data_IF_591607776187
#
_entry.id   IF_591607776187
#
_cell.length_a   1.000
_cell.length_b   1.000
_cell.length_c   1.000
_cell.angle_alpha   90.00
_cell.angle_beta   90.00
_cell.angle_gamma   90.00
#
_symmetry.space_group_name_H-M   'P 1'
#
loop_
_entity.id
_entity.type
_entity.pdbx_description
1 polymer ?
#
# COMPACT_ATOMS: atom_id res chain seq x y z
N UNK A 1 8.77 -38.26 -25.13
CA UNK A 1 8.93 -36.48 -25.99
C UNK A 1 8.71 -35.77 -24.18
N UNK A 2 9.99 -34.84 -23.99
CA UNK A 2 10.12 -34.21 -23.13
C UNK A 2 8.98 -32.74 -23.70
N UNK A 3 7.54 -32.57 -23.08
CA UNK A 3 7.13 -31.49 -23.82
C UNK A 3 7.57 -30.77 -22.37
N UNK A 4 8.27 -29.57 -23.29
CA UNK A 4 8.96 -27.94 -22.58
C UNK A 4 7.71 -27.60 -22.06
N UNK A 5 6.84 -27.88 -20.91
CA UNK A 5 6.09 -26.92 -20.02
C UNK A 5 5.98 -25.19 -20.28
N UNK A 6 5.32 -24.66 -20.95
CA UNK A 6 5.23 -23.62 -21.55
C UNK A 6 5.46 -22.55 -20.50
N UNK A 7 5.99 -21.65 -19.38
CA UNK A 7 6.36 -21.06 -18.92
C UNK A 7 4.92 -20.35 -18.31
N UNK A 8 4.51 -20.20 -17.25
CA UNK A 8 3.27 -19.27 -17.10
C UNK A 8 3.68 -17.67 -17.06
N UNK A 9 3.20 -17.16 -17.71
CA UNK A 9 2.91 -15.44 -18.00
C UNK A 9 2.45 -14.65 -17.13
N UNK A 10 3.18 -14.07 -16.39
CA UNK A 10 2.26 -13.12 -15.17
C UNK A 10 2.52 -11.69 -15.86
N UNK A 11 1.09 -10.55 -16.25
CA UNK A 11 0.82 -9.47 -15.85
C UNK A 11 1.52 -8.99 -14.98
N UNK A 12 1.90 -7.96 -14.02
CA UNK A 12 2.08 -7.33 -12.88
C UNK A 12 1.82 -5.98 -13.49
N UNK A 13 0.77 -5.28 -12.48
CA UNK A 13 -0.21 -4.22 -13.20
C UNK A 13 0.41 -3.38 -12.06
N UNK A 14 0.79 -2.09 -11.21
CA UNK A 14 0.92 -1.23 -10.66
C UNK A 14 0.90 0.19 -10.92
N UNK A 15 0.07 1.70 -10.41
CA UNK A 15 0.68 3.03 -10.37
C UNK A 15 2.15 2.95 -10.13
N UNK A 16 2.92 3.69 -10.69
CA UNK A 16 4.23 4.12 -9.81
C UNK A 16 4.16 5.02 -8.94
N UNK A 17 3.60 4.59 -7.91
CA UNK A 17 3.54 5.03 -6.75
C UNK A 17 4.14 4.23 -5.49
N UNK A 18 5.07 4.65 -4.59
CA UNK A 18 6.07 3.88 -3.89
C UNK A 18 5.40 2.58 -2.97
N UNK A 19 4.25 2.99 -1.96
CA UNK A 19 3.17 2.67 -1.14
C UNK A 19 2.36 1.62 -2.30
N UNK A 20 2.40 1.66 -3.77
CA UNK A 20 1.57 0.54 -4.36
C UNK A 20 2.46 -0.43 -5.12
N UNK A 21 3.51 0.14 -5.62
CA UNK A 21 4.61 -0.83 -6.68
C UNK A 21 5.35 -1.31 -5.44
N UNK A 22 6.03 -0.73 -4.71
CA UNK A 22 7.26 -1.85 -4.06
C UNK A 22 6.20 -2.69 -3.23
N UNK A 23 5.22 -2.89 -2.38
CA UNK A 23 4.70 -3.92 -1.98
C UNK A 23 4.01 -4.92 -3.15
N UNK A 24 4.02 -4.40 -3.89
CA UNK A 24 3.69 -5.71 -5.38
C UNK A 24 4.77 -6.45 -6.14
N UNK A 25 5.96 -5.44 -5.82
CA UNK A 25 7.25 -6.16 -6.84
C UNK A 25 7.79 -6.76 -5.37
N UNK A 26 7.61 -6.73 -3.84
CA UNK A 26 8.35 -7.62 -3.65
C UNK A 26 7.23 -8.69 -3.38
N UNK A 27 5.95 -8.99 -3.46
CA UNK A 27 5.10 -10.11 -3.68
C UNK A 27 5.83 -11.40 -5.04
N UNK A 28 6.28 -10.10 -5.75
CA UNK A 28 6.30 -11.25 -7.20
C UNK A 28 8.17 -11.62 -7.21
N UNK A 29 9.02 -10.91 -6.32
CA UNK A 29 10.17 -11.37 -6.64
C UNK A 29 10.49 -12.31 -6.21
N UNK A 30 10.72 -12.85 -5.31
CA UNK A 30 10.69 -14.48 -5.05
C UNK A 30 10.27 -15.81 -6.59
N UNK A 31 9.01 -14.72 -7.45
CA UNK A 31 8.73 -15.90 -8.51
C UNK A 31 10.01 -15.64 -9.50
N UNK A 32 10.59 -14.48 -9.72
CA UNK A 32 11.22 -13.73 -10.67
C UNK A 32 12.60 -15.48 -10.58
N UNK A 33 13.15 -15.43 -9.75
CA UNK A 33 14.16 -16.03 -9.03
C UNK A 33 13.40 -17.81 -9.61
N UNK A 34 12.18 -18.35 -9.97
CA UNK A 34 11.89 -19.43 -10.53
C UNK A 34 12.07 -18.94 -11.98
N UNK A 35 12.99 -19.35 -12.98
CA UNK A 35 12.38 -18.85 -14.33
C UNK A 35 12.64 -19.80 -15.23
N UNK A 36 12.32 -20.61 -14.90
CA UNK A 36 11.93 -22.26 -15.50
C UNK A 36 10.72 -21.91 -15.74
N UNK A 37 9.86 -21.65 -14.27
CA UNK A 37 8.20 -21.91 -14.05
C UNK A 37 7.63 -20.68 -14.96
N UNK A 38 7.61 -19.27 -14.58
CA UNK A 38 7.81 -17.92 -14.82
C UNK A 38 8.26 -17.21 -15.57
N UNK A 39 7.28 -16.03 -16.31
CA UNK A 39 7.84 -15.15 -17.05
C UNK A 39 6.90 -13.95 -16.71
N UNK A 40 7.59 -12.88 -16.32
CA UNK A 40 7.07 -11.86 -15.40
C UNK A 40 7.62 -10.32 -16.21
N UNK A 41 6.55 -9.83 -16.50
CA UNK A 41 6.65 -8.11 -17.26
C UNK A 41 6.02 -7.36 -16.35
N UNK A 42 6.34 -6.15 -15.79
CA UNK A 42 5.55 -5.09 -14.84
C UNK A 42 5.27 -3.99 -15.98
N UNK A 43 4.02 -4.16 -15.67
CA UNK A 43 2.96 -2.70 -16.34
C UNK A 43 2.98 -1.45 -15.33
N UNK A 44 4.27 -0.42 -15.85
CA UNK A 44 3.67 0.80 -14.53
C UNK A 44 4.27 2.10 -15.45
N UNK A 45 4.32 3.48 -14.85
CA UNK A 45 4.23 4.73 -15.52
C UNK A 45 5.39 5.25 -15.64
N UNK A 46 6.54 6.00 -15.90
CA UNK A 46 7.71 6.32 -16.74
C UNK A 46 8.41 6.65 -15.38
N UNK A 47 8.27 7.13 -14.41
CA UNK A 47 9.63 7.21 -13.64
C UNK A 47 9.75 6.09 -12.46
N UNK A 48 9.16 5.20 -12.51
CA UNK A 48 9.39 3.89 -11.80
C UNK A 48 10.17 2.83 -12.99
N UNK A 49 10.49 3.16 -13.89
CA UNK A 49 10.73 2.12 -14.58
C UNK A 49 12.19 2.20 -14.56
N UNK A 50 13.30 2.31 -14.16
CA UNK A 50 14.45 2.67 -13.37
C UNK A 50 14.49 0.79 -12.13
N UNK A 51 13.56 1.40 -11.39
CA UNK A 51 13.27 1.09 -10.15
C UNK A 51 13.09 -0.55 -10.30
N UNK A 52 12.08 -0.59 -12.05
CA UNK A 52 11.49 -1.94 -11.40
C UNK A 52 12.37 -2.87 -12.50
N UNK A 53 13.78 -2.33 -13.85
CA UNK A 53 14.80 -3.06 -14.04
C UNK A 53 15.76 -3.26 -13.06
N UNK A 54 16.59 -2.32 -12.11
CA UNK A 54 17.27 -3.02 -11.19
C UNK A 54 16.69 -3.99 -10.29
N UNK A 55 15.71 -4.14 -10.52
CA UNK A 55 15.31 -5.46 -9.70
C UNK A 55 15.40 -6.48 -10.80
N UNK A 56 15.53 -6.43 -11.54
CA UNK A 56 15.65 -7.28 -12.80
C UNK A 56 14.35 -8.23 -13.54
N UNK A 57 13.56 -7.47 -13.47
CA UNK A 57 11.88 -7.19 -14.34
C UNK A 57 11.72 -6.56 -15.31
N UNK A 58 11.66 -7.45 -16.64
CA UNK A 58 10.79 -6.59 -17.62
C UNK A 58 10.03 -5.19 -17.58
N UNK A 59 10.10 -4.23 -18.13
CA UNK A 59 9.31 -3.37 -17.91
C UNK A 59 9.13 -2.77 -19.01
N UNK A 60 7.37 -2.66 -19.44
CA UNK A 60 6.31 -2.09 -19.93
C UNK A 60 5.58 -0.72 -19.55
N UNK A 61 5.72 0.77 -20.24
CA UNK A 61 5.51 1.93 -19.70
C UNK A 61 4.24 1.76 -20.46
N UNK A 62 3.35 2.54 -19.10
CA UNK A 62 1.82 2.92 -19.74
C UNK A 62 1.93 4.28 -19.57
N UNK A 63 0.88 5.09 -20.55
CA UNK A 63 1.01 6.65 -21.14
C UNK A 63 2.93 7.03 -21.15
N UNK A 64 3.18 6.49 -21.99
CA UNK A 64 4.96 6.72 -21.78
C UNK A 64 5.33 8.18 -22.96
N UNK A 65 4.14 8.43 -23.68
CA UNK A 65 4.33 9.97 -24.01
C UNK A 65 3.63 11.13 -22.80
N UNK A 66 2.84 10.62 -21.80
CA UNK A 66 3.23 11.66 -20.56
C UNK A 66 3.69 11.20 -19.07
N UNK A 67 4.81 10.98 -19.43
CA UNK A 67 5.84 10.78 -18.48
C UNK A 67 5.26 10.83 -17.22
N UNK A 68 4.82 12.18 -16.57
CA UNK A 68 4.86 12.67 -15.54
C UNK A 68 3.38 13.22 -14.88
N UNK A 69 2.25 12.36 -15.88
CA UNK A 69 0.72 12.30 -15.63
C UNK A 69 0.08 12.02 -14.54
N UNK A 70 0.95 10.63 -13.81
CA UNK A 70 0.53 10.25 -12.38
C UNK A 70 0.45 10.81 -11.68
N UNK A 71 2.04 11.56 -11.52
CA UNK A 71 2.61 12.32 -10.35
C UNK A 71 1.56 13.47 -10.38
N UNK A 72 1.63 14.25 -11.62
CA UNK A 72 0.89 15.36 -11.59
C UNK A 72 -0.60 15.35 -11.20
N UNK A 73 -1.20 14.27 -10.81
CA UNK A 73 -2.62 14.16 -10.90
C UNK A 73 -2.90 13.33 -9.38
N UNK A 74 -1.62 13.13 -8.45
CA UNK A 74 -1.72 12.77 -7.20
C UNK A 74 -0.83 13.51 -6.53
N UNK A 75 0.10 14.22 -6.50
CA UNK A 75 0.60 15.01 -6.01
C UNK A 75 -0.13 16.45 -5.78
N UNK A 76 -0.25 16.65 -4.46
CA UNK A 76 -0.80 18.35 -4.20
C UNK A 76 -0.53 18.84 -2.72
N UNK A 77 -0.54 20.21 -3.32
CA UNK A 77 0.06 21.29 -2.22
C UNK A 77 -0.18 21.46 -1.23
N UNK A 78 -1.51 20.55 -0.41
CA UNK A 78 -2.44 20.81 0.51
C UNK A 78 -2.98 19.53 0.73
N UNK A 79 -3.41 19.19 1.60
CA UNK A 79 -4.61 17.94 2.90
C UNK A 79 -5.76 18.08 1.72
N UNK A 80 -5.58 16.89 1.38
CA UNK A 80 -7.03 15.86 -0.13
C UNK A 80 -8.63 16.22 0.74
N UNK A 81 -9.49 17.29 0.09
CA UNK A 81 -10.74 17.74 -0.10
C UNK A 81 -11.39 17.02 -0.50
N UNK A 82 -12.61 16.92 -0.68
CA UNK A 82 -13.63 16.38 -1.40
C UNK A 82 -13.43 17.05 -2.74
N UNK A 83 -13.23 18.36 -3.00
CA UNK A 83 -12.81 18.94 -4.28
C UNK A 83 -11.72 18.29 -5.27
N UNK A 84 -10.41 18.68 -4.21
CA UNK A 84 -9.28 18.04 -5.15
C UNK A 84 -9.61 16.19 -5.61
N UNK A 85 -10.09 15.80 -4.24
CA UNK A 85 -10.68 14.42 -4.65
C UNK A 85 -11.55 13.91 -5.91
N UNK A 86 -12.79 14.71 -6.04
CA UNK A 86 -12.88 14.93 -7.32
C UNK A 86 -12.57 14.98 -8.30
N UNK A 87 -11.50 16.02 -8.27
CA UNK A 87 -10.62 16.73 -9.78
C UNK A 87 -9.68 15.46 -9.63
N UNK A 88 -9.71 14.64 -8.81
CA UNK A 88 -8.19 13.62 -9.20
C UNK A 88 -8.87 12.73 -9.87
N UNK A 89 -10.41 12.28 -9.19
CA UNK A 89 -11.00 11.21 -9.88
C UNK A 89 -11.46 11.44 -10.98
N UNK A 90 -12.25 12.56 -11.72
CA UNK A 90 -12.05 12.85 -12.92
C UNK A 90 -11.21 13.32 -13.93
N UNK A 91 -9.78 13.60 -13.71
CA UNK A 91 -8.65 13.25 -14.64
C UNK A 91 -8.12 11.84 -14.18
N UNK A 92 -7.96 10.73 -13.35
CA UNK A 92 -7.99 9.36 -13.53
C UNK A 92 -8.75 8.84 -14.54
N UNK A 93 -10.20 9.21 -14.63
CA UNK A 93 -10.96 8.37 -15.45
C UNK A 93 -11.14 9.21 -16.56
N UNK A 94 -10.35 10.28 -16.73
CA UNK A 94 -10.09 10.30 -18.39
C UNK A 94 -8.92 10.16 -19.43
N UNK A 95 -7.97 9.50 -18.25
CA UNK A 95 -7.26 8.56 -18.62
C UNK A 95 -7.21 7.48 -18.88
N UNK A 96 -8.19 6.56 -18.36
CA UNK A 96 -8.66 5.01 -18.13
C UNK A 96 -8.71 4.78 -19.84
N UNK A 97 -9.85 5.51 -20.33
CA UNK A 97 -9.33 5.13 -22.02
C UNK A 97 -8.37 4.36 -22.76
N UNK A 98 -7.82 5.41 -22.47
CA UNK A 98 -5.79 5.35 -23.09
C UNK A 98 -5.13 3.92 -22.30
N UNK A 99 -5.27 3.98 -20.96
CA UNK A 99 -4.35 2.90 -20.57
C UNK A 99 -5.18 1.78 -20.74
N UNK A 100 -6.38 1.49 -20.71
CA UNK A 100 -6.98 0.17 -21.40
C UNK A 100 -6.50 -0.11 -22.95
N UNK A 101 -6.54 1.04 -23.42
CA UNK A 101 -6.41 0.41 -24.78
C UNK A 101 -5.02 0.16 -24.92
N UNK A 102 -3.75 0.58 -24.60
CA UNK A 102 -2.69 0.01 -24.42
C UNK A 102 -2.71 -1.44 -23.75
N UNK A 103 -3.02 -1.72 -22.52
CA UNK A 103 -2.95 -2.92 -21.96
C UNK A 103 -3.75 -3.60 -22.90
N UNK A 104 -4.69 -3.61 -23.48
CA UNK A 104 -4.97 -4.08 -24.24
C UNK A 104 -4.33 -4.54 -25.51
N UNK A 105 -3.79 -3.61 -26.29
CA UNK A 105 -2.42 -3.82 -27.43
C UNK A 105 -1.23 -4.98 -26.71
N UNK A 106 -0.77 -4.43 -25.18
CA UNK A 106 0.14 -5.52 -24.60
C UNK A 106 -0.11 -6.31 -24.61
N UNK A 107 -1.51 -7.37 -23.96
CA UNK A 107 -1.77 -8.14 -23.42
C UNK A 107 -2.15 -9.27 -24.63
N UNK A 108 -2.58 -8.44 -26.12
CA UNK A 108 -3.13 -9.04 -27.48
C UNK A 108 -2.18 -9.81 -28.32
N UNK A 109 -0.72 -9.17 -27.80
CA UNK A 109 0.75 -9.44 -28.46
C UNK A 109 1.57 -10.50 -27.49
N UNK A 110 1.45 -10.63 -26.12
CA UNK A 110 2.53 -10.66 -24.73
C UNK A 110 1.73 -12.39 -24.75
N UNK A 111 0.37 -11.61 -24.29
CA UNK A 111 -0.46 -13.62 -24.16
C UNK A 111 -0.08 -13.47 -22.28
N UNK A 112 -0.87 -12.69 -21.63
CA UNK A 112 0.05 -13.28 -20.05
C UNK A 112 -1.20 -14.54 -19.61
N UNK A 113 -1.38 -15.45 -18.54
CA UNK A 113 -2.23 -16.29 -18.32
C UNK A 113 -2.76 -15.60 -17.28
N UNK A 114 -2.19 -15.00 -16.71
CA UNK A 114 -2.92 -14.33 -15.17
C UNK A 114 -2.03 -12.74 -14.97
N UNK A 115 -2.73 -12.18 -14.38
CA UNK A 115 -2.53 -10.87 -14.25
C UNK A 115 -2.45 -10.52 -12.40
N UNK A 116 -1.94 -9.99 -12.14
CA UNK A 116 -1.60 -9.48 -10.49
C UNK A 116 -1.24 -8.11 -10.85
N UNK A 117 -2.05 -7.53 -9.83
CA UNK A 117 -2.65 -6.07 -10.24
C UNK A 117 -2.96 -4.97 -8.37
N UNK A 118 -2.03 -4.13 -8.80
CA UNK A 118 -2.68 -3.26 -7.57
C UNK A 118 -4.00 -3.13 -7.23
N UNK A 119 -4.47 -2.60 -6.19
CA UNK A 119 -6.16 -2.13 -5.79
C UNK A 119 -6.32 -0.77 -6.68
N UNK A 120 -5.21 -0.18 -7.03
CA UNK A 120 -5.25 1.11 -7.57
C UNK A 120 -5.69 0.91 -9.45
N UNK A 121 -4.87 0.19 -9.69
CA UNK A 121 -4.93 -0.42 -10.89
C UNK A 121 -6.35 -0.44 -11.91
N UNK A 122 -7.30 0.31 -11.32
CA UNK A 122 -8.75 0.02 -11.66
C UNK A 122 -8.74 -1.11 -13.34
N UNK A 123 -8.04 -0.39 -14.21
CA UNK A 123 -8.01 -0.39 -15.97
C UNK A 123 -8.17 -1.80 -16.01
N UNK A 124 -7.30 -2.59 -15.35
CA UNK A 124 -7.07 -4.39 -15.29
C UNK A 124 -8.02 -5.10 -15.37
N UNK A 125 -9.53 -4.67 -14.54
CA UNK A 125 -11.01 -4.91 -14.39
C UNK A 125 -11.26 -4.94 -15.63
N UNK A 126 -11.44 -3.65 -16.61
CA UNK A 126 -12.13 -4.01 -17.96
C UNK A 126 -11.39 -4.97 -18.61
N UNK A 127 -9.85 -4.56 -18.73
CA UNK A 127 -8.94 -5.91 -19.63
C UNK A 127 -8.93 -6.80 -19.17
N UNK A 128 -8.92 -7.47 -18.44
CA UNK A 128 -9.47 -8.76 -17.47
C UNK A 128 -10.47 -9.56 -18.27
N UNK A 129 -12.09 -8.64 -18.32
CA UNK A 129 -12.90 -9.12 -18.63
C UNK A 129 -13.45 -9.43 -20.14
N UNK A 130 -12.49 -8.48 -20.92
CA UNK A 130 -12.36 -8.01 -22.17
C UNK A 130 -11.36 -9.36 -23.14
N UNK A 131 -10.41 -9.62 -22.18
CA UNK A 131 -9.69 -10.60 -22.93
C UNK A 131 -9.55 -11.95 -22.43
N UNK A 132 -10.39 -12.13 -21.32
CA UNK A 132 -10.93 -13.29 -20.76
C UNK A 132 -9.13 -14.07 -19.71
N UNK A 133 -8.61 -13.10 -19.32
CA UNK A 133 -7.36 -13.22 -18.36
C UNK A 133 -7.86 -13.74 -16.75
N UNK A 134 -7.77 -14.30 -16.19
CA UNK A 134 -7.73 -14.34 -14.76
C UNK A 134 -6.98 -13.20 -14.16
N UNK A 135 -7.89 -12.78 -12.78
CA UNK A 135 -6.08 -11.22 -12.66
C UNK A 135 -6.50 -11.91 -10.61
N UNK A 136 -5.64 -11.31 -10.15
CA UNK A 136 -5.18 -11.37 -8.62
C UNK A 136 -5.27 -9.28 -8.05
N UNK A 137 -6.46 -9.61 -7.03
CA UNK A 137 -5.87 -8.29 -6.47
C UNK A 137 -4.61 -8.35 -5.63
N UNK A 138 -3.84 -7.34 -5.55
CA UNK A 138 -3.19 -7.09 -4.12
C UNK A 138 -3.41 -5.72 -3.62
N UNK A 139 -3.58 -5.96 -2.23
CA UNK A 139 -4.06 -4.53 -1.60
C UNK A 139 -3.60 -4.55 -0.09
N UNK A 140 -2.50 -3.55 -0.26
CA UNK A 140 -1.79 -2.93 0.98
C UNK A 140 -2.12 -2.44 2.00
N UNK A 141 -3.61 -1.97 1.99
CA UNK A 141 -4.36 -1.18 2.57
C UNK A 141 -6.04 -1.94 2.83
N UNK A 142 -5.72 -3.60 3.35
CA UNK A 142 -7.36 -3.63 3.13
C UNK A 142 -8.53 -3.23 3.28
N UNK A 143 -8.69 -2.02 4.31
CA UNK A 143 -9.20 -1.67 4.40
C UNK A 143 -10.41 -0.87 3.75
N UNK A 144 -9.53 -0.54 2.87
CA UNK A 144 -9.83 0.26 1.55
C UNK A 144 -10.89 -0.41 0.64
N UNK A 145 -11.60 -2.06 1.11
CA UNK A 145 -12.37 -2.81 0.38
C UNK A 145 -13.70 -2.04 1.62
N UNK A 146 -14.73 -1.81 0.30
CA UNK A 146 -16.43 -1.02 1.72
C UNK A 146 -16.72 -2.03 2.82
N UNK A 147 -16.69 -1.82 3.94
CA UNK A 147 -17.73 -2.42 4.53
C UNK A 147 -18.70 -2.61 4.88
N UNK A 148 -19.35 -3.71 5.31
CA UNK A 148 -20.90 -3.70 5.21
C UNK A 148 -21.39 -3.63 6.75
N UNK A 149 -20.79 -3.84 7.92
CA UNK A 149 -21.10 -4.22 8.90
C UNK A 149 -20.16 -3.09 9.97
N UNK A 150 -19.19 -3.64 9.87
CA UNK A 150 -18.28 -2.55 10.73
C UNK A 150 -18.23 -1.19 11.16
N UNK A 151 -17.33 -0.67 11.54
CA UNK A 151 -16.51 0.99 11.55
C UNK A 151 -16.11 1.28 10.40
N UNK A 152 -16.57 2.14 9.60
CA UNK A 152 -15.81 2.49 8.09
C UNK A 152 -14.56 2.93 7.88
N UNK A 153 -13.69 2.59 7.04
CA UNK A 153 -12.40 3.35 6.96
C UNK A 153 -12.67 4.58 6.16
N UNK A 154 -11.36 5.73 5.80
CA UNK A 154 -11.84 6.92 5.34
C UNK A 154 -12.54 8.05 5.52
N UNK A 155 -13.00 7.94 7.47
CA UNK A 155 -13.70 8.95 7.89
C UNK A 155 -12.98 9.30 9.17
N UNK A 156 -11.60 10.15 9.08
CA UNK A 156 -10.65 10.21 10.02
C UNK A 156 -10.48 9.63 10.86
N UNK A 157 -10.50 8.46 10.66
CA UNK A 157 -9.50 6.91 11.64
C UNK A 157 -10.88 7.28 13.06
N UNK A 158 -12.10 6.80 12.36
CA UNK A 158 -12.69 6.41 13.61
C UNK A 158 -12.60 4.88 14.36
N UNK A 159 -12.72 5.15 15.80
CA UNK A 159 -12.67 4.27 16.49
C UNK A 159 -14.10 3.35 16.95
N UNK A 160 -13.90 1.92 16.83
CA UNK A 160 -14.75 1.04 17.00
C UNK A 160 -15.43 1.25 18.16
N UNK A 161 -16.64 1.39 18.58
CA UNK A 161 -17.76 1.02 20.08
C UNK A 161 -18.53 0.53 19.84
N UNK A 162 -18.84 -0.68 20.70
CA UNK A 162 -20.15 -0.63 20.42
C UNK A 162 -21.27 -0.47 21.22
N UNK A 163 -21.42 0.67 21.81
CA UNK A 163 -22.82 1.46 21.91
C UNK A 163 -23.57 1.75 20.93
N UNK A 164 -24.97 1.60 20.84
CA UNK A 164 -26.04 2.01 19.82
C UNK A 164 -25.52 3.12 19.12
N UNK A 165 -25.34 4.55 19.70
CA UNK A 165 -24.82 5.78 19.11
C UNK A 165 -23.45 5.47 18.22
N UNK A 166 -22.59 4.68 18.70
CA UNK A 166 -21.08 4.83 17.66
C UNK A 166 -22.05 3.41 16.67
N UNK A 167 -22.55 2.74 16.64
CA UNK A 167 -23.32 1.40 15.63
C UNK A 167 -23.87 2.41 14.75
N UNK A 168 -25.14 3.62 15.24
CA UNK A 168 -26.00 4.37 14.49
C UNK A 168 -24.80 5.21 13.40
N UNK A 169 -24.24 5.92 14.20
CA UNK A 169 -22.52 6.76 13.31
C UNK A 169 -22.06 5.91 12.16
N UNK A 170 -21.60 5.00 12.45
CA UNK A 170 -20.97 3.95 11.66
C UNK A 170 -21.75 3.53 10.47
N UNK A 171 -23.21 3.07 10.52
CA UNK A 171 -24.21 3.03 9.90
C UNK A 171 -24.81 4.15 8.71
N UNK A 172 -24.02 5.20 9.37
CA UNK A 172 -24.71 6.59 9.07
C UNK A 172 -23.18 6.86 7.70
N UNK A 173 -22.15 6.52 8.44
CA UNK A 173 -20.83 6.53 7.60
C UNK A 173 -20.69 5.70 6.37
N UNK A 174 -21.44 4.33 6.61
CA UNK A 174 -20.78 3.63 5.73
C UNK A 174 -22.02 4.21 4.50
N UNK A 175 -23.10 4.21 5.09
CA UNK A 175 -24.27 4.79 3.93
C UNK A 175 -23.82 5.54 3.27
N UNK A 176 -23.16 6.96 3.79
CA UNK A 176 -22.49 8.53 3.45
C UNK A 176 -21.17 8.00 2.39
N UNK A 177 -20.57 6.84 2.83
CA UNK A 177 -19.73 6.15 1.36
C UNK A 177 -19.85 5.88 0.24
N UNK A 178 -21.31 5.17 0.52
CA UNK A 178 -21.49 4.07 -0.48
C UNK A 178 -22.30 5.29 -1.42
N UNK A 179 -23.04 6.23 -0.31
CA UNK A 179 -24.23 7.32 -1.46
C UNK A 179 -23.34 8.08 -2.17
N UNK A 180 -22.05 8.76 -1.36
CA UNK A 180 -21.38 9.60 -2.13
C UNK A 180 -20.37 8.86 -3.51
N UNK A 181 -19.53 7.09 -3.42
CA UNK A 181 -19.42 6.15 -4.45
C UNK A 181 -20.20 6.73 -5.19
N UNK A 182 -21.56 6.61 -5.38
CA UNK A 182 -22.96 6.30 -6.45
C UNK A 182 -23.01 7.41 -7.00
N UNK A 183 -23.18 8.85 -6.40
CA UNK A 183 -23.41 10.06 -6.64
C UNK A 183 -21.89 10.35 -7.55
N UNK A 184 -21.13 10.26 -7.11
CA UNK A 184 -19.41 10.64 -8.12
C UNK A 184 -19.80 9.67 -9.69
N UNK A 185 -20.40 8.34 -9.17
CA UNK A 185 -20.57 7.21 -10.36
C UNK A 185 -22.02 8.04 -11.44
N UNK A 186 -23.11 8.64 -10.41
CA UNK A 186 -23.93 9.40 -11.33
C UNK A 186 -23.53 10.75 -12.45
N UNK A 187 -22.59 11.61 -11.32
CA UNK A 187 -22.00 12.59 -11.93
C UNK A 187 -21.12 12.05 -13.39
N UNK A 188 -20.79 11.14 -13.08
CA UNK A 188 -19.39 10.86 -14.14
C UNK A 188 -20.45 9.23 -15.55
N UNK A 189 -21.40 9.77 -15.33
CA UNK A 189 -22.07 8.32 -15.72
C UNK A 189 -22.04 8.54 -17.45
N UNK A 190 -21.42 9.47 -18.00
CA UNK A 190 -21.37 9.32 -19.42
C UNK A 190 -19.79 8.65 -19.52
N UNK A 191 -19.00 8.99 -18.83
CA UNK A 191 -17.76 8.74 -19.28
C UNK A 191 -17.49 6.62 -18.64
N UNK A 192 -18.50 6.67 -17.65
CA UNK A 192 -18.53 5.07 -17.16
C UNK A 192 -19.15 4.13 -18.30
N UNK A 193 -20.35 5.31 -18.84
CA UNK A 193 -21.44 4.22 -19.74
C UNK A 193 -20.34 3.72 -21.34
N UNK A 194 -19.44 4.50 -21.44
CA UNK A 194 -18.09 4.10 -22.36
C UNK A 194 -17.95 2.85 -22.25
N UNK A 195 -17.40 2.55 -20.93
CA UNK A 195 -16.87 1.55 -20.08
C UNK A 195 -17.59 0.64 -19.72
N UNK A 196 -18.68 0.68 -20.21
CA UNK A 196 -19.69 -0.47 -19.23
C UNK A 196 -19.49 -0.76 -18.16
N UNK A 197 -19.21 -0.24 -17.24
CA UNK A 197 -18.68 -0.47 -15.77
C UNK A 197 -20.19 -0.10 -14.74
N UNK A 198 -20.01 -1.35 -13.86
CA UNK A 198 -20.96 -1.31 -12.72
C UNK A 198 -20.38 -1.30 -11.67
N UNK A 199 -20.51 -0.27 -10.76
CA UNK A 199 -19.50 -0.15 -9.39
C UNK A 199 -19.79 -1.54 -8.70
N UNK A 200 -21.06 -1.93 -8.76
CA UNK A 200 -21.16 -2.95 -7.63
C UNK A 200 -22.09 -4.09 -8.55
N UNK A 201 -21.07 -5.48 -8.20
CA UNK A 201 -21.91 -7.12 -8.49
C UNK A 201 -23.39 -7.21 -8.03
N UNK A 202 -23.79 -8.27 -8.11
CA UNK A 202 -25.39 -8.81 -8.09
C UNK A 202 -24.45 -9.13 -6.24
N UNK A 203 -23.87 -8.97 -5.70
CA UNK A 203 -23.31 -9.59 -3.96
C UNK A 203 -23.29 -8.26 -3.60
N UNK A 204 -23.35 -6.95 -4.09
CA UNK A 204 -23.00 -5.56 -3.75
C UNK A 204 -22.16 -5.23 -3.26
N UNK A 205 -20.88 -5.84 -3.45
CA UNK A 205 -19.06 -5.77 -3.53
C UNK A 205 -18.70 -4.99 -4.88
N UNK A 206 -17.62 -4.41 -4.56
CA UNK A 206 -16.92 -3.39 -5.56
C UNK A 206 -16.43 -4.06 -6.95
N UNK A 207 -16.89 -4.02 -8.22
CA UNK A 207 -16.48 -4.21 -9.33
C UNK A 207 -15.01 -4.09 -9.39
N UNK A 208 -14.26 -3.11 -8.80
CA UNK A 208 -13.29 -3.35 -8.85
C UNK A 208 -12.06 -3.81 -8.73
N UNK A 209 -12.80 -5.18 -7.99
CA UNK A 209 -11.42 -6.13 -7.17
C UNK A 209 -11.76 -7.43 -7.81
N UNK A 210 -10.57 -8.43 -7.64
CA UNK A 210 -10.59 -9.69 -8.83
C UNK A 210 -11.91 -10.18 -7.79
N UNK A 211 -12.95 -11.05 -8.97
CA UNK A 211 -13.13 -12.01 -8.46
C UNK A 211 -12.63 -13.27 -8.18
N UNK A 212 -11.55 -13.74 -8.47
CA UNK A 212 -10.83 -14.60 -8.50
C UNK A 212 -10.36 -14.87 -6.93
N UNK A 213 -9.48 -13.81 -6.34
CA UNK A 213 -8.24 -13.96 -5.28
C UNK A 213 -8.15 -12.27 -4.96
N UNK A 214 -8.28 -12.22 -3.56
CA UNK A 214 -7.92 -10.56 -3.17
C UNK A 214 -6.91 -10.54 -2.20
N UNK A 215 -5.45 -10.49 -2.32
CA UNK A 215 -4.46 -11.04 -1.67
C UNK A 215 -4.59 -9.07 -0.38
N UNK A 216 -4.72 -9.31 1.09
CA UNK A 216 -4.55 -8.37 1.59
C UNK A 216 -2.48 -8.79 2.17
N UNK A 217 -2.34 -7.51 1.85
CA UNK A 217 -0.41 -7.45 1.79
C UNK A 217 -0.49 -6.80 3.72
N UNK A 218 -0.92 -7.20 4.33
CA UNK A 218 -1.27 -6.70 5.66
C UNK A 218 -1.47 -8.03 6.90
N UNK A 219 -1.67 -7.55 8.14
CA UNK A 219 -1.55 -8.59 9.26
C UNK A 219 -3.11 -8.89 9.77
N UNK A 220 -3.72 -10.03 10.10
CA UNK A 220 -5.07 -9.91 10.39
C UNK A 220 -4.86 -9.36 11.89
N UNK A 221 -4.37 -9.31 12.69
CA UNK A 221 -3.80 -9.40 14.32
C UNK A 221 -4.03 -7.86 14.28
N UNK A 222 -3.76 -6.82 13.73
CA UNK A 222 -3.78 -5.38 14.13
C UNK A 222 -5.66 -5.06 13.13
N UNK A 223 -6.22 -6.03 12.32
CA UNK A 223 -7.42 -5.65 11.51
C UNK A 223 -8.72 -6.10 12.85
N UNK A 224 -9.42 -5.55 13.20
CA UNK A 224 -10.64 -5.35 13.76
C UNK A 224 -12.05 -5.82 12.76
N UNK A 225 -11.77 -5.91 11.83
CA UNK A 225 -12.89 -5.80 10.82
C UNK A 225 -12.86 -7.96 10.89
N UNK A 226 -13.55 -8.27 10.35
CA UNK A 226 -14.17 -9.56 9.70
C UNK A 226 -15.06 -9.66 8.52
N UNK A 227 -15.53 -8.69 7.79
CA UNK A 227 -16.59 -8.25 7.00
C UNK A 227 -15.99 -8.42 5.29
N UNK A 228 -14.77 -9.40 5.62
CA UNK A 228 -13.73 -8.97 4.00
C UNK A 228 -15.07 -10.21 2.83
N UNK A 229 -14.65 -10.03 1.36
CA UNK A 229 -15.28 -11.06 0.57
C UNK A 229 -14.51 -12.11 0.66
N UNK A 230 -15.37 -13.58 0.28
CA UNK A 230 -15.22 -14.82 0.13
C UNK A 230 -13.91 -14.98 -0.68
N UNK A 231 -13.55 -14.45 -1.33
CA UNK A 231 -12.10 -14.07 -2.04
C UNK A 231 -11.19 -13.77 -1.50
N UNK A 232 -11.32 -13.18 -0.45
CA UNK A 232 -10.04 -12.23 0.05
C UNK A 232 -9.05 -12.95 1.30
N UNK A 233 -7.75 -12.96 1.12
CA UNK A 233 -7.12 -13.98 2.21
C UNK A 233 -5.97 -12.77 2.74
N UNK A 234 -5.25 -13.14 3.68
CA UNK A 234 -4.25 -12.53 4.33
C UNK A 234 -3.26 -12.48 3.74
N UNK A 235 -2.14 -12.59 3.31
CA UNK A 235 -0.79 -12.51 2.29
C UNK A 235 0.51 -12.37 3.32
N UNK A 236 0.35 -11.59 4.42
CA UNK A 236 0.80 -10.63 5.31
C UNK A 236 1.53 -9.46 4.41
N UNK A 237 2.40 -8.94 5.17
CA UNK A 237 3.04 -7.50 4.65
C UNK A 237 3.94 -7.66 3.85
N UNK A 238 3.81 -6.76 2.73
CA UNK A 238 5.06 -6.39 1.63
C UNK A 238 5.90 -5.18 2.28
N UNK A 239 7.02 -5.17 3.03
CA UNK A 239 7.41 -3.80 3.51
C UNK A 239 9.05 -4.11 3.68
N UNK A 240 9.50 -4.56 3.05
CA UNK A 240 11.31 -5.33 3.47
C UNK A 240 11.54 -3.89 1.97
N UNK A 241 13.14 -3.89 2.33
CA UNK A 241 13.21 -2.74 1.51
C UNK A 241 14.24 -3.57 0.04
N UNK A 242 13.34 -3.41 -1.04
CA UNK A 242 13.65 -3.88 -2.49
C UNK A 242 15.30 -3.64 -2.99
N UNK A 243 15.87 -1.94 -1.90
CA UNK A 243 17.50 -1.76 -2.71
C UNK A 243 18.11 -1.73 -1.42
N UNK A 244 19.40 -1.85 -0.71
CA UNK A 244 20.26 -1.98 0.00
C UNK A 244 21.50 -0.41 -0.25
N UNK A 245 20.62 0.61 -0.78
CA UNK A 245 21.60 1.09 -1.52
C UNK A 245 20.88 2.40 -0.02
N UNK A 246 21.15 2.74 0.80
CA UNK A 246 21.11 3.65 1.91
C UNK A 246 22.47 4.53 2.17
N UNK A 247 22.16 5.68 2.85
CA UNK A 247 23.25 6.61 3.68
C UNK A 247 23.64 5.36 4.84
N UNK A 248 24.70 5.97 5.24
CA UNK A 248 25.35 4.69 6.05
C UNK A 248 25.00 5.38 7.51
N UNK A 249 23.97 4.91 8.17
CA UNK A 249 23.99 5.65 9.70
C UNK A 249 24.90 4.59 10.49
N UNK A 250 25.60 5.45 11.51
CA UNK A 250 26.53 4.86 12.70
C UNK A 250 26.28 5.45 13.80
N UNK A 251 25.87 4.41 14.57
CA UNK A 251 25.38 4.46 16.10
C UNK A 251 26.41 5.26 16.93
N UNK A 252 25.84 6.89 17.46
CA UNK A 252 26.38 7.12 18.25
C UNK A 252 26.39 7.04 19.77
N UNK A 253 27.03 6.49 20.43
CA UNK A 253 26.86 5.57 21.61
C UNK A 253 26.92 6.75 22.72
N UNK A 254 26.97 8.16 22.89
CA UNK A 254 27.19 9.21 23.49
C UNK A 254 25.37 9.47 23.99
N UNK A 255 24.75 9.09 22.97
CA UNK A 255 23.07 9.07 23.63
C UNK A 255 22.99 8.09 24.35
N UNK A 256 21.58 8.29 24.75
CA UNK A 256 20.81 6.90 25.82
C UNK A 256 19.88 6.35 25.04
N UNK A 257 19.10 7.14 23.63
CA UNK A 257 18.02 7.03 23.00
C UNK A 257 18.70 7.24 21.19
N UNK A 258 17.91 6.09 20.40
CA UNK A 258 17.82 7.32 19.10
C UNK A 258 16.71 6.75 18.30
N UNK A 259 16.23 7.77 18.13
CA UNK A 259 15.10 8.16 17.62
C UNK A 259 14.41 8.57 15.99
N UNK A 260 13.92 7.26 15.72
CA UNK A 260 13.67 7.93 13.91
C UNK A 260 12.55 8.38 13.74
N UNK A 261 12.50 9.80 12.65
CA UNK A 261 11.63 10.40 12.73
C UNK A 261 11.52 10.78 10.75
N UNK A 262 10.30 9.80 10.42
CA UNK A 262 10.05 9.93 8.66
C UNK A 262 8.38 9.91 8.81
N UNK A 263 8.64 10.62 7.20
CA UNK A 263 7.09 10.65 6.70
C UNK A 263 6.88 10.53 5.35
N UNK A 264 7.66 9.21 5.11
CA UNK A 264 7.87 8.46 3.80
C UNK A 264 7.96 8.99 2.70
N UNK A 265 7.23 8.98 1.33
CA UNK A 265 7.97 9.47 0.17
C UNK A 265 6.74 10.65 -0.16
N UNK A 266 5.30 9.93 0.00
CA UNK A 266 4.43 11.11 -1.06
C UNK A 266 3.87 12.22 -0.25
N UNK A 267 4.60 12.79 0.56
CA UNK A 267 3.65 14.10 1.21
C UNK A 267 4.89 15.33 0.84
N UNK A 268 4.91 15.67 -0.17
CA UNK A 268 6.20 16.83 -0.24
C UNK A 268 6.07 18.03 0.75
N UNK A 269 4.66 18.59 0.96
CA UNK A 269 4.03 19.85 1.78
C UNK A 269 4.22 19.55 3.08
N UNK A 270 4.33 17.90 3.75
CA UNK A 270 4.68 17.56 4.64
C UNK A 270 6.09 17.75 5.19
N UNK A 271 7.10 17.60 4.39
CA UNK A 271 8.43 17.10 4.88
C UNK A 271 9.24 18.16 5.71
N UNK A 272 8.88 19.43 5.51
CA UNK A 272 9.43 20.82 6.35
C UNK A 272 8.75 20.42 7.83
N UNK A 273 8.03 20.02 8.10
CA UNK A 273 7.40 19.67 9.75
C UNK A 273 7.70 18.67 10.11
N UNK A 274 8.16 17.82 9.69
CA UNK A 274 8.90 16.77 10.31
C UNK A 274 10.42 17.08 10.81
N UNK A 275 11.22 17.65 10.41
CA UNK A 275 11.92 18.62 10.69
C UNK A 275 12.12 19.37 11.35
N UNK A 276 10.74 20.46 11.57
CA UNK A 276 10.26 21.08 13.09
C UNK A 276 9.92 20.27 14.37
N UNK A 277 9.11 19.46 13.62
CA UNK A 277 9.01 18.63 15.00
C UNK A 277 10.41 18.12 15.56
N UNK A 278 11.12 17.26 14.85
CA UNK A 278 12.53 17.13 15.37
C UNK A 278 12.92 18.36 15.98
N UNK A 279 13.57 18.91 15.34
CA UNK A 279 14.43 20.37 16.22
C UNK A 279 13.70 20.54 17.35
N UNK A 280 12.34 20.65 17.92
CA UNK A 280 11.64 20.83 19.10
C UNK A 280 12.10 19.80 19.66
N UNK A 281 11.85 18.36 20.11
CA UNK A 281 12.28 17.52 20.23
C UNK A 281 13.39 16.93 20.60
N UNK A 282 14.54 17.46 19.70
CA UNK A 282 16.15 17.36 20.08
C UNK A 282 16.59 18.56 21.05
N UNK A 283 15.73 19.79 21.31
CA UNK A 283 16.15 20.73 21.85
C UNK A 283 15.27 20.61 23.82
N UNK A 284 14.02 19.48 23.53
CA UNK A 284 13.71 19.34 24.79
C UNK A 284 14.25 18.06 25.73
N UNK A 285 15.01 17.13 24.35
CA UNK A 285 15.57 15.73 24.87
C UNK A 285 17.13 15.94 24.62
N UNK A 286 17.92 16.21 25.01
CA UNK A 286 19.30 16.65 24.43
C UNK A 286 20.20 15.54 24.69
N UNK A 287 19.72 14.17 25.51
CA UNK A 287 20.39 13.24 25.79
C UNK A 287 20.07 12.00 24.88
N UNK A 288 18.92 12.61 23.78
CA UNK A 288 18.47 11.20 22.77
C UNK A 288 18.90 11.83 21.66
N UNK A 289 19.43 10.91 20.26
CA UNK A 289 19.72 11.20 19.30
C UNK A 289 18.00 11.59 18.60
N UNK A 290 18.33 12.17 17.91
CA UNK A 290 16.75 12.57 16.41
C UNK A 290 17.45 12.20 15.46
N UNK A 291 17.07 11.05 14.48
CA UNK A 291 17.57 10.91 13.39
C UNK A 291 15.84 11.15 12.16
N UNK A 292 16.04 11.57 11.40
CA UNK A 292 15.43 12.01 10.70
C UNK A 292 15.19 11.38 8.86
N UNK A 293 14.49 10.85 8.06
CA UNK A 293 14.77 10.00 6.86
C UNK A 293 13.30 11.24 6.03
N UNK A 294 13.53 11.69 5.28
CA UNK A 294 12.90 12.34 4.31
C UNK A 294 12.29 11.58 3.25
N UNK A 295 12.69 10.54 2.74
CA UNK A 295 12.07 9.75 2.26
C UNK A 295 11.85 10.13 0.91
N UNK A 296 13.09 11.14 0.28
CA UNK A 296 13.53 11.21 -1.07
C UNK A 296 14.54 10.58 -2.05
N UNK A 297 14.29 8.88 -1.80
CA UNK A 297 15.44 8.07 -2.55
C UNK A 297 16.17 8.74 -4.05
N UNK A 298 16.15 9.33 -4.34
CA UNK A 298 16.61 9.67 -5.66
C UNK A 298 17.82 10.98 -4.88
N UNK A 299 17.88 11.27 -3.96
CA UNK A 299 19.21 12.25 -3.72
C UNK A 299 19.25 11.26 -2.32
N UNK A 300 19.30 10.07 -2.19
CA UNK A 300 19.98 9.21 -0.98
C UNK A 300 21.28 9.56 -0.69
N UNK A 301 22.29 9.82 -1.24
CA UNK A 301 23.40 9.76 -1.03
C UNK A 301 23.98 11.45 -0.17
N UNK A 302 22.94 11.90 0.26
CA UNK A 302 23.70 13.37 0.57
C UNK A 302 22.75 13.07 2.11
N UNK A 303 23.94 13.69 2.62
CA UNK A 303 23.71 14.12 4.53
C UNK A 303 23.03 15.83 4.32
N UNK A 304 21.62 15.95 4.55
CA UNK A 304 21.46 17.31 4.53
C UNK A 304 21.70 18.42 6.25
N UNK A 305 21.49 17.78 7.39
CA UNK A 305 22.19 18.42 8.39
C UNK A 305 22.89 17.37 9.07
N UNK A 306 23.52 17.68 10.25
CA UNK A 306 24.31 17.05 11.45
C UNK A 306 24.41 18.34 12.79
N UNK A 307 23.72 18.08 13.44
CA UNK A 307 23.46 19.31 14.33
C UNK A 307 23.26 18.57 16.03
N UNK A 308 24.08 18.74 16.72
CA UNK A 308 24.32 18.22 17.89
C UNK A 308 23.50 16.32 18.14
N UNK A 309 22.38 16.75 18.27
CA UNK A 309 21.63 15.63 18.53
C UNK A 309 20.68 15.60 17.48
N UNK A 310 20.82 16.29 16.33
CA UNK A 310 19.69 16.16 15.33
C UNK A 310 20.43 15.91 13.91
N UNK A 311 19.81 14.81 13.66
CA UNK A 311 20.43 14.06 11.86
C UNK A 311 19.61 13.99 11.15
N UNK A 312 19.90 14.75 9.83
CA UNK A 312 18.60 14.68 8.44
C UNK A 312 19.35 13.62 7.52
N UNK A 313 18.71 13.03 6.96
CA UNK A 313 19.14 12.39 5.75
C UNK A 313 18.01 12.35 4.58
N UNK A 314 18.48 12.18 3.15
CA UNK A 314 17.37 12.32 1.97
C UNK A 314 16.56 11.28 2.50
N UNK A 315 17.44 10.10 2.52
CA UNK A 315 16.85 8.74 2.36
C UNK A 315 17.47 7.76 3.81
N UNK A 316 17.00 6.86 4.37
CA UNK A 316 17.60 5.70 4.83
C UNK A 316 16.26 4.43 4.56
N UNK A 317 17.16 3.12 5.02
CA UNK A 317 16.60 2.80 4.40
C UNK A 317 15.89 1.65 5.78
N UNK A 318 14.66 1.47 5.48
CA UNK A 318 14.04 1.12 6.97
C UNK A 318 14.76 0.04 7.47
N UNK A 319 15.52 -1.61 6.79
CA UNK A 319 15.49 -2.40 7.32
C UNK A 319 17.13 -2.55 7.94
N UNK A 320 18.14 -1.61 7.25
CA UNK A 320 19.28 -1.16 7.92
C UNK A 320 19.09 -0.09 9.18
N UNK A 321 18.30 1.20 9.34
CA UNK A 321 18.32 1.92 10.16
C UNK A 321 17.32 1.33 11.63
N UNK A 322 16.32 0.47 11.27
CA UNK A 322 14.77 0.35 12.26
C UNK A 322 15.91 -0.37 13.57
N UNK A 323 16.79 -1.64 12.98
CA UNK A 323 17.70 -2.15 14.14
C UNK A 323 18.32 -1.63 15.16
N UNK A 324 18.82 -0.86 14.27
CA UNK A 324 19.61 0.27 15.53
C UNK A 324 19.00 1.33 16.10
N UNK A 325 17.99 2.16 16.46
CA UNK A 325 16.87 3.15 17.30
C UNK A 325 16.23 2.36 17.76
N UNK A 326 15.54 2.83 19.05
CA UNK A 326 14.98 2.33 19.88
C UNK A 326 13.68 2.83 20.06
N UNK A 327 12.94 3.86 18.97
CA UNK A 327 11.83 4.33 18.95
C UNK A 327 11.28 5.03 17.47
N UNK A 328 10.16 5.08 17.31
CA UNK A 328 10.02 5.57 15.69
C UNK A 328 8.65 6.75 15.78
N UNK A 329 8.94 7.48 15.04
CA UNK A 329 8.00 8.52 14.59
C UNK A 329 7.66 9.10 13.13
N UNK A 330 6.37 8.66 12.99
CA UNK A 330 5.87 8.29 12.06
C UNK A 330 4.65 8.78 11.56
N UNK A 331 4.22 9.20 10.41
CA UNK A 331 3.07 9.52 9.14
C UNK A 331 1.66 8.38 9.70
N UNK A 332 2.14 7.11 9.79
CA UNK A 332 1.23 6.21 9.92
C UNK A 332 0.82 5.13 8.43
N UNK A 333 1.76 5.67 7.52
CA UNK A 333 1.73 4.43 6.06
C UNK A 333 1.91 3.48 6.53
N UNK A 334 1.28 2.39 5.54
CA UNK A 334 1.45 0.62 5.47
C UNK A 334 3.06 0.29 6.02
N UNK A 335 3.87 1.21 4.79
CA UNK A 335 5.44 0.25 4.77
C UNK A 335 6.02 0.51 5.83
N UNK A 336 6.08 1.80 6.48
CA UNK A 336 6.60 1.71 8.08
C UNK A 336 5.90 1.49 9.14
N UNK A 337 4.80 1.37 9.25
CA UNK A 337 4.19 0.55 10.38
C UNK A 337 4.57 -0.86 10.48
N UNK A 338 4.17 -1.56 9.02
CA UNK A 338 4.96 -2.91 8.69
C UNK A 338 6.15 -3.33 9.39
N UNK A 339 7.17 -1.99 8.97
CA UNK A 339 8.31 -2.32 9.40
C UNK A 339 8.86 -1.92 10.45
N UNK A 340 7.75 -1.13 11.18
CA UNK A 340 7.93 -1.04 12.76
C UNK A 340 7.73 -2.51 13.56
N UNK A 341 6.59 -3.21 13.26
CA UNK A 341 5.98 -4.42 13.40
C UNK A 341 7.23 -5.42 13.24
N UNK A 342 7.74 -5.64 12.41
CA UNK A 342 8.61 -6.64 12.23
C UNK A 342 10.09 -6.45 13.04
N UNK A 343 10.57 -5.39 13.01
CA UNK A 343 11.52 -4.82 14.09
C UNK A 343 11.54 -4.47 15.24
N UNK A 344 10.17 -4.77 15.82
CA UNK A 344 9.64 -4.57 16.87
C UNK A 344 9.67 -3.19 17.33
N UNK A 345 9.62 -2.33 17.03
CA UNK A 345 9.77 -0.75 17.38
C UNK A 345 8.62 -0.47 17.61
N UNK A 346 8.28 0.29 18.70
CA UNK A 346 7.33 1.10 19.61
C UNK A 346 7.19 2.49 18.89
N UNK A 347 5.92 2.90 18.51
CA UNK A 347 6.09 3.93 17.27
C UNK A 347 5.27 5.44 18.14
N UNK A 348 5.12 6.51 17.67
CA UNK A 348 4.34 7.62 17.66
C UNK A 348 4.17 7.66 16.14
N UNK A 349 2.65 7.31 15.86
CA UNK A 349 1.51 7.86 15.01
C UNK A 349 1.01 9.76 14.85
N UNK A 350 1.85 10.09 13.79
CA UNK A 350 0.95 11.78 13.50
C UNK A 350 0.51 11.68 11.94
N UNK A 351 -0.81 11.18 11.70
CA UNK A 351 -1.17 10.86 10.57
C UNK A 351 -1.60 12.40 9.98
N UNK A 352 -1.32 12.32 8.66
CA UNK A 352 -1.61 13.38 7.96
C UNK A 352 -2.69 13.66 7.09
N UNK A 353 -2.69 12.62 5.66
CA UNK A 353 -3.93 11.90 4.92
C UNK A 353 -4.20 11.01 4.25
N UNK A 354 -4.86 10.81 4.07
CA UNK A 354 -6.11 8.81 3.71
C UNK A 354 -6.10 8.29 4.48
N UNK A 355 -5.18 7.10 4.28
CA UNK A 355 -5.31 5.81 5.22
C UNK A 355 -4.56 5.85 6.61
N UNK A 356 -3.72 6.64 6.62
CA UNK A 356 -2.61 6.92 7.94
C UNK A 356 -3.67 7.19 9.19
N UNK A 357 -4.85 7.83 9.09
CA UNK A 357 -5.43 7.61 10.10
C UNK A 357 -6.48 6.39 10.62
N UNK A 358 -6.88 5.93 9.20
CA UNK A 358 -7.17 4.19 9.90
C UNK A 358 -6.01 3.08 10.01
N UNK A 359 -4.73 3.49 9.85
CA UNK A 359 -4.13 2.39 10.62
C UNK A 359 -3.39 3.07 11.62
N UNK A 360 -3.43 4.40 12.49
CA UNK A 360 -3.10 5.08 13.35
C UNK A 360 -4.05 4.53 14.55
N UNK A 361 -5.55 4.29 14.23
CA UNK A 361 -6.83 3.58 14.96
C UNK A 361 -6.08 2.48 15.31
N UNK A 362 -5.68 1.65 14.18
CA UNK A 362 -4.97 -0.23 14.33
C UNK A 362 -3.94 0.13 15.45
N UNK A 363 -3.11 0.64 15.42
CA UNK A 363 -2.11 0.53 15.74
C UNK A 363 -2.43 0.75 16.95
N UNK A 364 -3.35 1.72 17.39
CA UNK A 364 -3.56 2.35 19.13
C UNK A 364 -4.42 1.39 19.49
N UNK A 365 -5.41 0.59 18.93
CA UNK A 365 -6.28 -0.40 19.74
C UNK A 365 -4.96 -1.96 19.57
N UNK A 366 -4.84 -1.91 18.86
CA UNK A 366 -3.20 -2.81 19.33
C UNK A 366 -2.30 -2.84 20.29
N UNK A 367 -2.65 -1.51 20.81
CA UNK A 367 -1.44 -1.00 22.06
C UNK A 367 0.25 -1.61 21.53
N UNK A 368 0.34 -1.21 20.06
CA UNK A 368 1.64 -0.89 19.56
C UNK A 368 2.37 0.78 19.16
N UNK A 369 1.26 1.55 19.08
CA UNK A 369 1.93 3.44 19.10
C UNK A 369 0.99 3.69 19.58
N UNK A 370 1.07 5.03 19.88
CA UNK A 370 0.74 6.08 20.44
C UNK A 370 0.66 7.61 18.95
N UNK A 371 -1.17 7.39 19.01
CA UNK A 371 -1.70 8.71 18.06
C UNK A 371 -1.33 9.81 18.87
N UNK A 372 -0.89 10.79 17.67
CA UNK A 372 -0.71 12.20 18.18
C UNK A 372 -1.56 12.84 17.19
N UNK A 373 -1.71 14.26 17.23
CA UNK A 373 -2.39 15.33 16.32
C UNK A 373 -1.29 16.09 15.63
N UNK A 374 -1.66 16.08 14.48
CA UNK A 374 -0.54 17.15 13.72
C UNK A 374 -0.40 18.46 13.90
N UNK A 375 -1.80 19.23 14.62
CA UNK A 375 -1.61 20.85 14.99
C UNK A 375 -1.69 20.73 16.03
N UNK A 376 -1.13 19.67 17.07
CA UNK A 376 -1.02 19.67 18.38
C UNK A 376 0.10 19.54 19.21
N UNK A 377 0.93 20.59 19.12
CA UNK A 377 2.75 19.89 19.97
C UNK A 377 2.30 19.33 21.34
N UNK A 378 1.22 19.95 21.76
CA UNK A 378 1.15 19.03 23.18
C UNK A 378 0.77 17.61 22.82
N UNK A 379 -0.10 17.51 21.91
CA UNK A 379 -0.39 15.80 21.49
C UNK A 379 0.61 15.20 21.33
N UNK A 380 1.60 16.00 20.23
CA UNK A 380 2.83 14.86 20.10
C UNK A 380 3.68 14.87 21.25
N UNK A 381 3.98 15.86 21.61
CA UNK A 381 4.97 15.69 23.14
C UNK A 381 3.67 14.96 24.13
N UNK A 382 2.80 14.41 24.36
CA UNK A 382 2.15 13.76 25.68
C UNK A 382 2.20 12.42 24.97
N UNK A 383 2.17 12.28 23.49
CA UNK A 383 2.38 10.67 22.71
C UNK A 383 3.61 10.65 23.12
N UNK A 384 4.57 11.02 22.91
CA UNK A 384 6.15 10.52 22.85
C UNK A 384 6.34 10.37 24.42
N UNK A 385 5.82 11.42 25.19
CA UNK A 385 6.14 11.36 26.87
C UNK A 385 5.85 9.67 27.30
N UNK A 386 4.68 9.22 26.86
CA UNK A 386 3.58 8.09 27.52
C UNK A 386 4.63 7.10 26.53
N UNK A 387 5.02 7.35 25.23
CA UNK A 387 5.82 6.00 24.51
C UNK A 387 7.35 6.01 25.31
N UNK A 388 8.03 6.84 26.14
CA UNK A 388 8.99 6.56 26.68
C UNK A 388 8.89 6.05 28.15
N UNK A 389 7.61 6.54 28.81
CA UNK A 389 7.26 5.74 29.83
C UNK A 389 6.20 4.30 30.11
N UNK A 390 5.97 4.19 28.88
CA UNK A 390 5.80 2.54 28.70
C UNK A 390 7.05 1.80 28.53
N UNK A 391 6.91 0.77 29.72
CA UNK A 391 8.72 -0.18 29.52
C UNK A 391 7.74 -1.47 28.87
N UNK A 392 7.04 -2.11 28.37
CA UNK A 392 6.78 -3.47 28.06
C UNK A 392 5.81 -3.21 26.98
N UNK A 393 6.15 -3.72 25.72
CA UNK A 393 5.32 -3.54 24.27
C UNK A 393 4.44 -4.77 24.36
N UNK A 394 4.22 -5.73 24.90
CA UNK A 394 3.67 -7.50 25.07
C UNK A 394 2.87 -7.73 23.44
N UNK A 395 2.06 -6.74 23.04
CA UNK A 395 1.25 -7.22 21.68
C UNK A 395 2.18 -7.10 20.63
N UNK A 396 3.29 -5.71 20.84
CA UNK A 396 4.05 -5.33 19.52
C UNK A 396 5.23 -6.91 19.32
N UNK A 397 5.65 -7.39 19.92
CA UNK A 397 6.77 -8.37 20.58
C UNK A 397 5.63 -9.56 19.93
N UNK A 398 4.40 -10.00 20.03
CA UNK A 398 3.46 -10.93 19.96
C UNK A 398 3.79 -10.72 17.96
N UNK A 399 3.08 -9.63 17.68
CA UNK A 399 3.19 -9.18 16.34
C UNK A 399 4.19 -9.11 15.46
N UNK A 400 5.45 -9.04 16.12
CA UNK A 400 6.08 -8.96 15.38
C UNK A 400 7.10 -11.03 15.40
N UNK A 401 6.20 -11.46 16.35
CA UNK A 401 6.52 -13.00 15.81
C UNK A 401 5.24 -13.57 14.92
N UNK A 402 4.12 -13.04 14.96
CA UNK A 402 3.21 -13.14 14.06
C UNK A 402 3.81 -12.67 12.91
N UNK A 403 3.82 -11.87 12.26
CA UNK A 403 4.79 -11.10 11.07
C UNK A 403 5.65 -12.21 10.85
N UNK A 404 6.47 -12.94 10.95
CA UNK A 404 7.70 -13.76 10.31
C UNK A 404 6.87 -15.16 10.34
N UNK A 405 5.15 -15.17 10.25
CA UNK A 405 5.16 -16.77 10.50
C UNK A 405 3.80 -16.09 8.65
N UNK A 406 4.00 -15.01 8.42
CA UNK A 406 3.31 -14.80 6.51
C UNK A 406 4.63 -15.37 5.80
N UNK A 407 4.29 -15.50 4.52
CA UNK A 407 4.83 -16.01 3.11
C UNK A 407 3.54 -15.31 2.32
N UNK A 408 3.80 -14.06 1.80
CA UNK A 408 3.24 -13.74 0.98
C UNK A 408 3.32 -13.72 -0.37
N UNK A 409 4.92 -14.01 -1.02
CA UNK A 409 4.74 -14.76 -2.04
C UNK A 409 4.43 -16.40 -2.49
N UNK A 410 4.52 -17.08 -1.12
CA UNK A 410 3.75 -18.11 -1.43
C UNK A 410 2.63 -18.68 -1.70
N UNK A 411 2.29 -17.58 -0.68
CA UNK A 411 0.27 -17.20 -1.04
C UNK A 411 -0.01 -17.06 -2.80
N UNK A 412 0.61 -16.34 -2.85
CA UNK A 412 0.36 -15.36 -4.53
C UNK A 412 0.53 -16.76 -5.36
N UNK A 413 1.94 -17.69 -5.33
CA UNK A 413 2.17 -18.62 -5.79
C UNK A 413 0.89 -20.03 -6.01
N UNK A 414 0.40 -20.11 -4.62
CA UNK A 414 -0.67 -20.95 -4.53
C UNK A 414 -1.81 -20.73 -4.93
N UNK A 415 -2.62 -19.18 -4.87
CA UNK A 415 -3.25 -18.78 -5.81
C UNK A 415 -3.21 -18.82 -7.09
N UNK A 416 -2.47 -18.26 -7.57
CA UNK A 416 -1.86 -18.37 -9.18
C UNK A 416 -2.33 -20.20 -9.69
N UNK A 417 -1.72 -20.48 -9.02
CA UNK A 417 -1.16 -22.54 -9.63
C UNK A 417 -3.30 -22.63 -9.25
N UNK A 418 -4.26 -22.47 -8.25
CA UNK A 418 -5.54 -22.75 -8.08
C UNK A 418 -6.13 -21.90 -9.19
N UNK A 419 -6.26 -20.84 -9.59
CA UNK A 419 -6.92 -20.03 -10.38
C UNK A 419 -6.45 -21.13 -11.91
N UNK A 420 -5.56 -20.78 -12.44
CA UNK A 420 -5.02 -21.67 -13.75
C UNK A 420 -5.40 -22.71 -13.83
N UNK A 421 -5.50 -23.69 -12.85
CA UNK A 421 -6.42 -24.98 -13.21
C UNK A 421 -7.59 -25.00 -12.69
N UNK A 422 -8.33 -23.95 -12.55
CA UNK A 422 -9.29 -24.08 -12.37
C UNK A 422 -10.11 -23.50 -13.55
N UNK A 423 -8.91 -22.26 -14.44
CA UNK A 423 -9.37 -21.94 -15.88
C UNK A 423 -9.23 -23.10 -17.03
N UNK A 424 -7.91 -23.43 -16.58
CA UNK A 424 -7.90 -25.19 -17.59
C UNK A 424 -9.18 -26.21 -17.98
N UNK A 425 -9.80 -26.34 -15.95
CA UNK A 425 -10.52 -27.52 -16.23
C UNK A 425 -12.13 -26.97 -17.02
N UNK A 426 -12.01 -25.76 -16.82
CA UNK A 426 -13.54 -24.71 -17.62
C UNK A 426 -13.52 -25.08 -18.99
N UNK A 427 -11.93 -24.40 -19.41
CA UNK A 427 -11.86 -24.71 -20.97
C UNK A 427 -11.59 -26.06 -21.72
N UNK A 428 -11.51 -27.38 -20.90
CA UNK A 428 -11.87 -28.50 -20.70
C UNK A 428 -13.56 -28.55 -21.18
N UNK A 429 -14.34 -28.18 -20.21
CA UNK A 429 -15.34 -28.99 -20.13
C UNK A 429 -16.97 -28.23 -21.02
N UNK A 430 -15.55 -27.16 -21.72
CA UNK A 430 -16.86 -26.26 -22.49
C UNK A 430 -16.55 -26.55 -23.87
N UNK A 431 -14.83 -27.57 -24.27
CA UNK A 431 -14.24 -28.15 -25.49
C UNK A 431 -15.39 -29.48 -25.39
N UNK A 432 -15.49 -30.32 -24.46
CA UNK A 432 -16.62 -31.34 -24.29
C UNK A 432 -17.79 -31.10 -24.83
N UNK A 433 -18.68 -29.67 -24.43
CA UNK A 433 -19.83 -29.85 -25.04
C UNK A 433 -20.02 -28.98 -26.73
N UNK A 434 -18.91 -28.58 -26.94
CA UNK A 434 -18.67 -28.29 -28.32
C UNK A 434 -18.51 -29.83 -29.68
N UNK A 435 -18.29 -31.01 -28.72
CA UNK A 435 -17.84 -31.78 -29.56
C UNK A 435 -19.30 -32.90 -29.41
N UNK A 436 -20.18 -32.71 -28.95
CA UNK A 436 -21.31 -32.97 -28.73
C UNK A 436 -22.61 -32.08 -29.69
#
# INVERSE_FOLDING_TARGET
MNTYKEKIKIAVVAPPFSGHLYPILELVLPLLNKKDKYDICVYTGFKKKEVVERLGFPVKILLEDRPDVFENISDTDKKTNPIIAYKQFKENLGLMPKIIKEMEDYFSEEKPDIIVADFIAVPVCFVSKKLNIPWITSIPTPFAIENKTTTPAYVSGLYPRDSFIFKLRDKFARGFIRGFKKLLCFILRKQLKKLDFKLYNEKGEENIYSPYSILALGMKEIEFRDDFPSQFSWAGPCCSSLFKDSAKFEVETKFEKIILLTKGTHLKWAKNSIIHIARELSQKYPNYLFVVSLGSYLEREKEIIKENNLQVYHYLDYDEILPKVDYVIHHGGAGILYSCIKHNKPAVIIPHDYDQFDYGVRADLAEIAFVANLKSKKSILKAFDKMLERKEWRNLEKLSKAFNSYSPSDLLEKEINRILKGVEKWKFYLQEQQDF
#
